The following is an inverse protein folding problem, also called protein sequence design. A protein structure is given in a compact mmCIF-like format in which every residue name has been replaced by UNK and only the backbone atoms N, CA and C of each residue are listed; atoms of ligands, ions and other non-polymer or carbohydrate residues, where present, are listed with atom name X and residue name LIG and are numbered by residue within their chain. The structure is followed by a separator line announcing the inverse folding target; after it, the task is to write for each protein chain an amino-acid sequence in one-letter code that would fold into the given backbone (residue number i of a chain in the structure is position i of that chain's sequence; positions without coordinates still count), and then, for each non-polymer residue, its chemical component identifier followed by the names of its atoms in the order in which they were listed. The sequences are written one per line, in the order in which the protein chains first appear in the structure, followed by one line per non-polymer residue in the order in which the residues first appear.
data_IF_610009929657
#
_entry.id   IF_610009929657
#
_cell.length_a   1.000
_cell.length_b   1.000
_cell.length_c   1.000
_cell.angle_alpha   90.00
_cell.angle_beta   90.00
_cell.angle_gamma   90.00
#
_symmetry.space_group_name_H-M   'P 1'
#
loop_
_entity.id
_entity.type
_entity.pdbx_description
1 polymer ?
#
# COMPACT_ATOMS: atom_id res chain seq x y z
N UNK A 1 7.34 19.27 0.05
CA UNK A 1 7.26 18.11 0.07
C UNK A 1 8.43 17.47 -0.91
N UNK A 2 9.22 16.67 -0.11
CA UNK A 2 10.70 16.04 -1.25
C UNK A 2 10.10 15.00 -1.69
N UNK A 3 10.36 14.71 -3.48
CA UNK A 3 10.10 13.90 -4.19
C UNK A 3 10.90 13.60 -5.65
N UNK A 4 12.06 12.63 -5.39
CA UNK A 4 12.77 12.63 -6.65
C UNK A 4 13.69 13.83 -6.80
N UNK A 5 14.03 14.12 -5.69
CA UNK A 5 15.53 15.29 -5.25
C UNK A 5 14.58 16.76 -5.73
N UNK A 6 13.23 16.79 -5.95
CA UNK A 6 12.91 17.48 -5.89
C UNK A 6 11.41 18.89 -5.28
N UNK A 7 11.83 19.94 -4.29
CA UNK A 7 11.31 20.43 -4.02
C UNK A 7 9.83 20.90 -3.69
N UNK A 8 9.06 20.33 -3.60
CA UNK A 8 7.50 21.41 -3.83
C UNK A 8 7.08 22.14 -2.83
N UNK A 9 6.59 23.28 -3.08
CA UNK A 9 5.66 24.14 -2.09
C UNK A 9 4.25 22.97 -1.77
N UNK A 10 4.01 23.47 -0.61
CA UNK A 10 2.22 23.16 -0.46
C UNK A 10 1.50 23.50 -1.24
N UNK A 11 1.67 24.42 -2.27
CA UNK A 11 0.71 24.62 -3.17
C UNK A 11 0.62 24.05 -4.37
N UNK A 12 2.39 23.87 -4.92
CA UNK A 12 2.31 22.80 -5.80
C UNK A 12 1.55 21.36 -5.46
N UNK A 13 2.23 20.95 -4.26
CA UNK A 13 1.55 19.75 -3.47
C UNK A 13 0.49 19.61 -3.84
N UNK A 14 -0.10 20.67 -3.41
CA UNK A 14 -1.87 20.55 -3.54
C UNK A 14 -2.43 20.85 -5.19
N UNK A 15 -1.59 21.56 -5.74
CA UNK A 15 -2.35 21.48 -7.27
C UNK A 15 -2.20 19.88 -8.32
N UNK A 16 -0.94 19.59 -7.54
CA UNK A 16 -0.63 17.71 -8.08
C UNK A 16 -1.49 16.99 -7.42
N UNK A 17 -1.84 16.61 -6.31
CA UNK A 17 -3.19 16.32 -5.60
C UNK A 17 -3.86 16.21 -6.20
N UNK A 18 -5.22 17.63 -6.35
CA UNK A 18 -6.20 18.06 -7.36
C UNK A 18 -5.85 17.30 -8.95
N UNK A 19 -4.88 17.32 -9.56
CA UNK A 19 -4.45 17.36 -11.25
C UNK A 19 -4.74 15.61 -10.62
N UNK A 20 -4.70 14.68 -9.43
CA UNK A 20 -4.55 13.29 -10.03
C UNK A 20 -5.71 12.69 -9.31
N UNK A 21 -6.27 13.67 -8.73
CA UNK A 21 -7.75 13.46 -7.97
C UNK A 21 -8.79 13.67 -9.44
N UNK A 22 -8.86 14.59 -10.27
CA UNK A 22 -9.37 14.54 -11.66
C UNK A 22 -9.15 13.55 -12.86
N UNK A 23 -7.76 12.88 -12.58
CA UNK A 23 -7.22 12.24 -13.43
C UNK A 23 -7.69 10.66 -13.21
N UNK A 24 -7.79 10.43 -11.85
CA UNK A 24 -7.93 8.90 -11.67
C UNK A 24 -9.06 8.95 -10.47
N UNK A 25 -10.29 9.52 -10.73
CA UNK A 25 -11.76 9.57 -10.18
C UNK A 25 -12.18 8.61 -9.37
N UNK A 26 -12.92 8.92 -7.58
CA UNK A 26 -13.13 7.36 -6.87
C UNK A 26 -14.64 6.88 -7.94
N UNK A 27 -13.86 6.10 -7.83
CA UNK A 27 -15.44 4.76 -8.54
C UNK A 27 -16.79 4.74 -7.22
N UNK A 28 -17.82 5.34 -7.73
CA UNK A 28 -19.42 5.98 -6.85
C UNK A 28 -19.45 4.14 -6.80
N UNK A 29 -19.53 4.15 -5.01
CA UNK A 29 -20.20 2.60 -4.57
C UNK A 29 -19.19 1.77 -4.87
N UNK A 30 -17.50 2.06 -5.23
CA UNK A 30 -16.93 1.01 -4.82
C UNK A 30 -16.90 0.13 -4.08
N UNK A 31 -17.10 0.33 -2.69
CA UNK A 31 -16.89 -0.30 -1.64
C UNK A 31 -18.24 -1.85 -1.23
N UNK A 32 -18.73 -1.59 -2.27
CA UNK A 32 -20.02 -2.84 -2.59
C UNK A 32 -20.15 -2.82 -3.85
N UNK A 33 -20.17 -2.05 -4.83
CA UNK A 33 -20.10 -2.31 -6.17
C UNK A 33 -18.99 -3.42 -6.90
N UNK A 34 -17.98 -2.91 -6.51
CA UNK A 34 -16.85 -3.07 -7.16
C UNK A 34 -16.22 -1.94 -7.93
N UNK A 35 -14.63 -1.81 -8.67
CA UNK A 35 -14.36 -1.12 -9.57
C UNK A 35 -14.12 -0.97 -10.64
N UNK A 36 -15.64 -2.24 -11.26
CA UNK A 36 -16.12 -2.03 -12.53
C UNK A 36 -15.79 -2.98 -13.09
N UNK A 37 -14.48 -3.48 -12.77
CA UNK A 37 -13.32 -4.71 -13.20
C UNK A 37 -13.37 -6.09 -11.96
N UNK A 38 -13.59 -5.37 -10.50
CA UNK A 38 -13.50 -6.58 -9.69
C UNK A 38 -14.31 -6.27 -8.60
N UNK A 39 -15.05 -7.21 -7.83
CA UNK A 39 -15.97 -7.50 -7.12
C UNK A 39 -14.89 -6.94 -5.54
N UNK A 40 -15.74 -6.96 -4.53
CA UNK A 40 -15.44 -6.42 -3.07
C UNK A 40 -14.46 -7.51 -2.50
N UNK A 41 -15.10 -8.80 -2.72
CA UNK A 41 -15.03 -10.24 -2.31
C UNK A 41 -13.71 -10.63 -3.03
N UNK A 42 -13.66 -10.52 -4.58
CA UNK A 42 -12.63 -10.71 -5.12
C UNK A 42 -11.54 -10.03 -4.95
N UNK A 43 -11.38 -8.61 -4.38
CA UNK A 43 -10.58 -7.70 -3.60
C UNK A 43 -9.84 -8.16 -2.48
N UNK A 44 -10.73 -9.12 -1.42
CA UNK A 44 -10.37 -9.32 -0.22
C UNK A 44 -10.18 -10.54 -0.19
N UNK A 45 -10.32 -12.01 -1.70
CA UNK A 45 -9.89 -12.84 -1.71
C UNK A 45 -8.26 -12.74 -1.41
N UNK A 46 -7.81 -11.80 -2.59
CA UNK A 46 -6.78 -11.17 -3.44
C UNK A 46 -5.68 -10.54 -2.78
N UNK A 47 -5.97 -9.76 -1.69
CA UNK A 47 -5.73 -8.95 -0.23
C UNK A 47 -5.57 -10.31 0.78
N UNK A 48 -5.62 -11.01 1.05
CA UNK A 48 -5.63 -11.72 2.15
C UNK A 48 -4.63 -13.45 1.63
N UNK A 49 -4.56 -13.77 0.25
CA UNK A 49 -4.01 -14.57 -0.40
C UNK A 49 -2.40 -14.60 -0.02
N UNK A 50 -2.22 -15.96 0.59
CA UNK A 50 -0.91 -16.36 1.13
C UNK A 50 -0.01 -16.13 -0.44
N UNK A 51 -0.52 -16.04 -1.02
CA UNK A 51 0.37 -16.34 -2.73
C UNK A 51 0.59 -15.02 -2.51
N UNK A 52 -0.16 -13.63 -2.14
CA UNK A 52 0.31 -12.31 -3.12
C UNK A 52 1.09 -11.85 -1.66
N UNK A 53 0.35 -12.60 -0.65
CA UNK A 53 1.22 -11.68 0.97
C UNK A 53 2.69 -12.21 0.83
N UNK A 54 2.75 -13.06 0.12
CA UNK A 54 4.64 -13.82 -0.10
C UNK A 54 5.00 -12.83 -1.09
N UNK A 55 4.38 -12.44 -2.18
CA UNK A 55 5.01 -11.69 -3.19
C UNK A 55 5.44 -10.07 -2.87
N UNK A 56 4.18 -9.57 -2.51
CA UNK A 56 3.98 -8.83 -1.79
C UNK A 56 5.77 -8.13 -0.63
N UNK A 57 5.48 -9.30 0.35
CA UNK A 57 6.79 -9.12 1.43
C UNK A 57 8.14 -9.48 0.56
N UNK A 58 8.46 -10.30 -0.55
CA UNK A 58 9.39 -10.54 -1.05
C UNK A 58 9.85 -9.54 -2.07
N UNK A 59 8.72 -8.61 -2.76
CA UNK A 59 9.08 -6.94 -3.13
C UNK A 59 9.82 -5.97 -2.19
N UNK A 60 9.97 -6.45 -1.07
CA UNK A 60 10.33 -5.67 0.17
C UNK A 60 12.03 -5.64 0.58
N UNK A 61 12.14 -6.59 -0.04
CA UNK A 61 13.91 -6.81 -0.13
C UNK A 61 14.66 -5.92 -1.17
N UNK A 62 13.91 -5.04 -2.19
CA UNK A 62 14.77 -4.65 -3.36
C UNK A 62 14.08 -3.32 -3.00
N UNK A 63 14.14 -2.80 -1.71
CA UNK A 63 13.89 -1.37 -1.16
C UNK A 63 14.46 -1.43 -0.24
N UNK A 64 15.48 0.06 -0.35
CA UNK A 64 16.76 0.11 -0.08
C UNK A 64 16.26 0.94 1.88
N UNK A 65 14.62 1.00 1.83
CA UNK A 65 14.31 0.92 3.31
C UNK A 65 14.57 -0.27 3.87
N UNK A 66 14.90 -1.15 3.55
CA UNK A 66 15.17 -2.85 3.99
C UNK A 66 16.48 -2.94 4.23
N UNK A 67 17.63 -2.02 3.85
CA UNK A 67 18.98 -1.93 4.03
C UNK A 67 19.24 -0.77 4.87
N UNK A 68 18.32 -0.66 5.61
CA UNK A 68 18.13 0.12 6.93
C UNK A 68 18.36 -0.83 8.22
N UNK A 69 17.96 -2.48 7.88
CA UNK A 69 17.61 -3.10 8.71
C UNK A 69 19.14 -3.95 8.47
N UNK A 70 20.08 -4.64 9.51
CA UNK A 70 21.22 -5.09 9.71
C UNK A 70 21.33 -6.64 8.91
N UNK A 71 21.86 -7.27 7.51
CA UNK A 71 21.69 -8.09 6.64
C UNK A 71 21.04 -9.47 7.48
N UNK A 72 21.87 -9.59 8.80
CA UNK A 72 21.64 -11.44 9.10
C UNK A 72 19.61 -11.21 9.58
N UNK A 73 18.94 -10.23 9.52
CA UNK A 73 18.02 -9.82 10.15
C UNK A 73 16.27 -9.76 8.97
N UNK A 74 17.09 -9.87 7.74
CA UNK A 74 16.91 -9.56 6.07
C UNK A 74 15.62 -10.68 6.33
N UNK A 75 15.83 -11.72 6.57
CA UNK A 75 15.15 -13.13 6.55
C UNK A 75 13.89 -13.00 7.54
N UNK A 76 13.59 -12.16 8.65
CA UNK A 76 13.01 -12.32 9.55
C UNK A 76 12.44 -10.93 9.64
N UNK A 77 12.89 -9.53 8.96
CA UNK A 77 12.51 -8.40 9.47
C UNK A 77 12.60 -7.54 8.15
N UNK A 78 11.63 -7.01 7.51
CA UNK A 78 12.07 -6.17 6.12
C UNK A 78 11.40 -4.47 6.47
N UNK A 79 11.71 -3.84 5.98
CA UNK A 79 10.84 -2.29 6.10
C UNK A 79 10.13 -2.11 4.59
N UNK A 80 9.19 -1.59 5.32
CA UNK A 80 8.01 -1.05 4.14
C UNK A 80 8.26 0.44 3.53
N UNK A 81 7.69 0.82 2.02
CA UNK A 81 8.13 2.07 1.73
C UNK A 81 8.48 3.18 2.54
N UNK A 82 7.55 3.07 3.36
CA UNK A 82 7.99 4.31 4.48
C UNK A 82 8.32 4.29 5.99
N UNK A 83 9.77 2.98 5.84
CA UNK A 83 10.15 2.62 6.78
C UNK A 83 9.75 2.33 8.05
N UNK A 84 8.73 1.42 8.36
CA UNK A 84 8.01 0.96 9.28
C UNK A 84 9.13 -0.99 8.94
N UNK A 85 9.31 -1.33 10.30
CA UNK A 85 9.44 -2.79 10.49
C UNK A 85 8.61 -4.05 9.75
N UNK A 86 8.74 -4.66 9.48
CA UNK A 86 7.49 -5.56 9.29
C UNK A 86 8.00 -6.90 9.36
N UNK A 87 7.08 -8.27 9.33
CA UNK A 87 8.16 -9.73 9.22
C UNK A 87 6.89 -10.81 9.11
N UNK A 88 7.04 -11.39 8.52
CA UNK A 88 6.40 -12.42 7.65
C UNK A 88 5.60 -13.30 8.89
N UNK A 89 6.12 -13.30 9.59
CA UNK A 89 5.66 -14.13 10.78
C UNK A 89 4.89 -13.59 12.11
N UNK A 90 4.38 -12.22 11.62
CA UNK A 90 3.93 -11.56 12.61
C UNK A 90 2.61 -12.03 12.49
N UNK A 91 1.43 -12.30 13.87
CA UNK A 91 0.19 -12.76 13.41
C UNK A 91 -0.19 -11.01 13.35
N UNK A 92 -1.74 -11.04 13.07
CA UNK A 92 -2.71 -9.86 12.93
C UNK A 92 -2.45 -9.39 14.08
N UNK A 93 -2.44 -7.79 13.56
CA UNK A 93 -2.14 -7.04 14.91
C UNK A 93 -0.92 -6.88 15.74
N UNK A 94 0.33 -7.63 15.74
CA UNK A 94 1.42 -7.13 15.92
C UNK A 94 2.06 -6.14 16.16
N UNK A 95 3.00 -5.67 16.26
CA UNK A 95 4.14 -4.47 16.02
C UNK A 95 5.03 -5.10 14.51
N UNK A 96 5.24 -5.56 14.32
CA UNK A 96 5.41 -5.85 12.69
C UNK A 96 4.48 -6.69 12.27
N UNK A 97 3.00 -6.46 12.14
CA UNK A 97 2.91 -7.31 11.22
C UNK A 97 1.86 -5.88 9.92
N UNK A 98 1.91 -6.76 8.96
CA UNK A 98 2.08 -6.42 7.84
C UNK A 98 0.09 -6.85 7.27
N UNK A 99 -0.12 -6.05 6.06
CA UNK A 99 -1.60 -6.07 5.65
C UNK A 99 -0.98 -5.93 3.93
N UNK A 100 -1.35 -6.61 2.81
CA UNK A 100 -0.99 -6.49 1.53
C UNK A 100 -1.95 -4.78 1.11
N UNK A 101 -2.03 -4.60 0.51
CA UNK A 101 -2.53 -2.90 0.16
C UNK A 101 -2.15 -2.81 -1.94
N UNK A 102 -2.72 -1.92 -2.21
CA UNK A 102 -2.95 -1.79 -3.74
C UNK A 102 -1.80 -0.26 -3.41
N UNK A 103 -1.05 -0.36 -4.48
CA UNK A 103 -0.40 0.55 -4.61
C UNK A 103 -1.01 1.96 -5.55
N UNK A 104 -1.88 1.55 -6.81
CA UNK A 104 -2.59 2.42 -7.05
C UNK A 104 -4.08 1.84 -6.35
N UNK A 105 -4.85 3.08 -5.86
CA UNK A 105 -5.79 2.35 -5.31
C UNK A 105 -7.24 1.97 -6.05
N UNK A 106 -7.59 0.67 -5.54
CA UNK A 106 -8.83 -0.35 -5.74
C UNK A 106 -10.15 0.24 -6.33
N UNK A 107 -10.40 1.55 -5.19
CA UNK A 107 -11.56 2.21 -5.79
C UNK A 107 -11.16 3.34 -6.43
N UNK A 108 -9.86 3.22 -7.39
CA UNK A 108 -9.39 3.97 -8.53
C UNK A 108 -9.36 3.56 -10.04
N UNK A 109 -9.79 2.16 -10.03
CA UNK A 109 -10.01 1.35 -11.10
C UNK A 109 -8.33 0.52 -10.74
N UNK A 110 -7.89 0.50 -9.76
CA UNK A 110 -6.65 -0.49 -9.44
C UNK A 110 -6.92 -1.58 -9.52
N UNK A 111 -5.90 -2.41 -10.12
CA UNK A 111 -6.74 -4.04 -9.40
C UNK A 111 -6.03 -4.89 -9.14
N UNK A 112 -6.25 -6.17 -8.31
CA UNK A 112 -5.86 -6.88 -7.54
C UNK A 112 -4.58 -7.87 -7.81
N UNK A 113 -3.77 -7.37 -8.61
CA UNK A 113 -2.75 -8.01 -9.06
C UNK A 113 -1.70 -7.90 -8.16
N UNK A 114 -0.33 -8.58 -8.58
CA UNK A 114 0.58 -8.77 -7.51
C UNK A 114 1.68 -7.48 -7.76
N UNK A 115 2.19 -6.84 -9.30
CA UNK A 115 2.62 -5.67 -9.49
C UNK A 115 1.87 -4.75 -8.94
N UNK A 116 0.53 -4.57 -8.35
CA UNK A 116 0.27 -3.45 -7.57
C UNK A 116 -0.23 -3.43 -6.60
N UNK A 117 0.31 -5.04 -5.94
CA UNK A 117 0.24 -4.87 -4.30
C UNK A 117 1.78 -4.28 -3.76
N UNK A 118 1.53 -3.69 -2.57
CA UNK A 118 2.97 -4.04 -1.34
C UNK A 118 2.40 -4.27 -0.07
N UNK A 119 3.43 -5.13 0.66
CA UNK A 119 3.43 -5.25 1.88
C UNK A 119 3.85 -3.96 3.18
N UNK A 120 2.30 -2.96 3.77
CA UNK A 120 2.50 -2.38 4.52
C UNK A 120 2.16 -2.80 6.09
N UNK A 121 2.89 -1.80 6.94
CA UNK A 121 2.26 -1.74 8.03
C UNK A 121 1.06 -1.80 8.47
N UNK A 122 0.30 -2.65 9.36
CA UNK A 122 -0.59 -2.90 9.20
C UNK A 122 -2.00 -1.35 10.09
N UNK A 123 -0.91 -1.12 10.82
CA UNK A 123 -1.57 0.22 11.64
C UNK A 123 -1.09 1.67 10.99
N UNK A 124 -0.69 2.04 9.91
CA UNK A 124 -0.17 2.85 9.08
C UNK A 124 -1.43 2.99 8.26
N UNK A 125 -0.93 1.65 7.62
CA UNK A 125 -2.32 1.22 6.39
C UNK A 125 -3.67 1.67 6.62
N UNK A 126 -4.17 1.21 8.25
CA UNK A 126 -5.86 1.39 8.41
C UNK A 126 -5.81 3.08 8.55
N UNK A 127 -4.96 3.48 9.33
CA UNK A 127 -4.91 4.72 9.75
C UNK A 127 -5.18 6.06 8.71
N UNK A 128 -4.29 5.35 7.57
CA UNK A 128 -4.26 6.68 6.95
C UNK A 128 -5.51 6.32 5.47
N UNK A 129 -6.92 5.53 5.67
CA UNK A 129 -8.18 5.78 5.31
C UNK A 129 -8.62 7.06 5.48
N UNK A 130 -8.41 7.98 4.32
CA UNK A 130 -8.98 9.06 4.25
C UNK A 130 -10.65 8.93 3.82
N UNK A 131 -11.27 7.86 4.37
CA UNK A 131 -12.69 7.34 4.28
C UNK A 131 -13.55 8.41 5.09
N UNK A 132 -12.97 9.37 5.23
CA UNK A 132 -13.67 10.89 5.92
C UNK A 132 -13.98 11.80 4.47
N UNK A 133 -15.42 11.69 4.41
CA UNK A 133 -15.47 12.66 3.15
C UNK A 133 -15.10 14.08 3.86
N UNK A 134 -14.28 14.89 3.20
CA UNK A 134 -14.30 16.34 3.61
C UNK A 134 -14.90 16.52 1.87
#
# INVERSE_FOLDING_TARGET
MWFMGQQFTEDEAADLRQQWQDRYPKIVHSARGGNGRETPQQRASATSSKKNRLAAWDALLTLEATERIPPPWHMRFRSDPYGNVVALEARGSCVCAFEVDHIFPWARGGLSVVENFMALFWRSNRNVKNDKDI
#
